data_IF_913784500109
#
_entry.id   IF_913784500109
#
_cell.length_a   1.000
_cell.length_b   1.000
_cell.length_c   1.000
_cell.angle_alpha   90.00
_cell.angle_beta   90.00
_cell.angle_gamma   90.00
#
_symmetry.space_group_name_H-M   'P 1'
#
loop_
_entity.id
_entity.type
_entity.pdbx_description
1 polymer ?
#
# COMPACT_ATOMS: atom_id res chain seq x y z
N UNK A 1 -24.59 -11.46 -12.54
CA UNK A 1 -24.86 -10.45 -11.29
C UNK A 1 -23.96 -9.25 -11.44
N UNK A 2 -23.99 -8.24 -11.73
CA UNK A 2 -23.36 -7.27 -12.01
C UNK A 2 -23.27 -6.26 -10.70
N UNK A 3 -22.19 -6.37 -9.47
CA UNK A 3 -22.11 -5.82 -8.43
C UNK A 3 -21.75 -4.38 -9.05
N UNK A 4 -22.20 -3.51 -9.44
CA UNK A 4 -22.15 -1.74 -9.41
C UNK A 4 -20.95 -1.64 -8.38
N UNK A 5 -20.00 -0.85 -8.88
CA UNK A 5 -18.83 -0.78 -7.41
C UNK A 5 -19.01 1.08 -7.82
N UNK A 6 -19.01 1.62 -6.75
CA UNK A 6 -18.93 3.53 -6.71
C UNK A 6 -18.09 3.58 -6.16
N UNK A 7 -16.42 3.85 -6.42
CA UNK A 7 -15.75 4.72 -6.34
C UNK A 7 -16.18 6.36 -6.23
N UNK A 8 -16.06 6.71 -4.58
CA UNK A 8 -16.50 8.21 -4.34
C UNK A 8 -15.22 9.32 -4.11
N UNK A 9 -14.64 8.35 -3.79
CA UNK A 9 -12.57 9.20 -3.90
C UNK A 9 -11.36 8.57 -4.23
N UNK A 10 -10.61 8.90 -5.20
CA UNK A 10 -9.16 8.42 -5.30
C UNK A 10 -7.97 9.46 -4.62
N UNK A 11 -7.70 9.14 -3.80
CA UNK A 11 -6.94 9.66 -2.99
C UNK A 11 -4.98 9.14 -3.68
N UNK A 12 -4.54 9.79 -4.48
CA UNK A 12 -3.07 9.79 -5.33
C UNK A 12 -2.21 10.16 -4.46
N UNK A 13 -1.49 9.14 -3.94
CA UNK A 13 -1.04 9.51 -2.50
C UNK A 13 0.76 9.52 -3.38
N UNK A 14 1.05 9.66 -4.38
CA UNK A 14 2.21 9.28 -5.63
C UNK A 14 3.38 10.47 -5.35
N UNK A 15 2.83 11.58 -4.67
CA UNK A 15 3.23 12.91 -4.92
C UNK A 15 4.32 12.65 -3.49
N UNK A 16 4.26 12.06 -2.57
CA UNK A 16 5.52 12.27 -1.31
C UNK A 16 5.97 10.95 -0.48
N UNK A 17 4.95 9.68 -1.36
CA UNK A 17 6.12 8.25 -0.63
C UNK A 17 6.01 7.89 -2.28
N UNK A 18 7.47 7.89 -2.38
CA UNK A 18 7.91 6.91 -3.83
C UNK A 18 7.07 5.49 -3.89
N UNK A 19 6.41 5.30 -4.30
CA UNK A 19 5.21 4.17 -5.03
C UNK A 19 4.33 3.58 -4.46
N UNK A 20 3.63 4.29 -3.49
CA UNK A 20 2.21 4.78 -2.97
C UNK A 20 1.01 4.99 -3.67
N UNK A 21 0.12 3.97 -3.47
CA UNK A 21 -1.26 4.05 -4.10
C UNK A 21 -2.48 3.58 -3.25
N UNK A 22 -2.99 4.52 -2.83
CA UNK A 22 -4.37 4.69 -2.27
C UNK A 22 -5.40 4.26 -2.51
N UNK A 23 -6.40 3.45 -2.36
CA UNK A 23 -7.42 3.13 -3.17
C UNK A 23 -8.78 3.41 -2.19
N UNK A 24 -9.30 4.38 -2.38
CA UNK A 24 -10.54 4.14 -1.47
C UNK A 24 -11.87 3.62 -1.93
N UNK A 25 -12.26 2.44 -1.75
CA UNK A 25 -13.43 1.10 -2.42
C UNK A 25 -14.88 1.12 -1.91
N UNK A 26 -16.06 1.86 -2.47
CA UNK A 26 -17.05 1.65 -1.45
C UNK A 26 -17.93 0.46 -2.21
N UNK A 27 -18.58 -0.27 -1.45
CA UNK A 27 -19.73 -1.07 -1.24
C UNK A 27 -21.07 -0.51 -0.69
N UNK A 28 -21.79 -1.02 -1.54
CA UNK A 28 -23.65 -0.67 -1.50
C UNK A 28 -23.71 -0.73 -0.10
N UNK A 29 -23.20 -0.90 0.70
CA UNK A 29 -23.64 -1.42 2.67
C UNK A 29 -22.53 -1.51 3.47
N UNK A 30 -20.89 -1.15 2.88
CA UNK A 30 -19.85 -1.33 3.52
C UNK A 30 -19.10 -0.56 3.24
N UNK A 31 -18.21 0.74 4.18
CA UNK A 31 -17.43 1.21 3.59
C UNK A 31 -15.78 0.36 4.16
N UNK A 32 -15.31 0.13 2.57
CA UNK A 32 -14.00 -0.43 2.38
C UNK A 32 -12.34 0.94 2.50
N UNK A 33 -11.72 0.82 2.96
CA UNK A 33 -10.77 1.50 2.55
C UNK A 33 -9.42 0.61 2.23
N UNK A 34 -8.89 0.44 0.67
CA UNK A 34 -7.83 -0.49 0.20
C UNK A 34 -6.42 0.27 0.26
N UNK A 35 -5.53 -0.16 0.25
CA UNK A 35 -4.53 0.13 0.31
C UNK A 35 -3.35 -0.75 -0.18
N UNK A 36 -2.93 -0.24 -1.20
CA UNK A 36 -1.82 -0.50 -2.19
C UNK A 36 -0.49 -0.19 -1.96
N UNK A 37 0.58 -1.41 -1.15
CA UNK A 37 2.00 -0.64 -0.90
C UNK A 37 3.03 -1.43 -0.37
N UNK A 38 4.18 -0.97 -0.21
CA UNK A 38 5.76 -1.49 0.51
C UNK A 38 5.08 -2.29 1.50
N UNK A 39 5.50 -3.62 2.08
CA UNK A 39 5.57 -4.01 3.29
C UNK A 39 6.20 -3.63 4.36
N UNK A 40 6.65 -2.79 4.67
CA UNK A 40 7.70 -1.86 5.79
C UNK A 40 7.16 -0.41 5.83
N UNK A 41 6.00 -0.56 5.15
CA UNK A 41 4.30 0.78 5.01
C UNK A 41 3.04 0.07 5.96
N UNK A 42 2.86 -1.16 4.74
CA UNK A 42 1.83 -1.66 5.26
C UNK A 42 1.96 -2.72 7.09
N UNK A 43 2.67 -3.28 7.52
CA UNK A 43 3.17 -4.53 8.15
C UNK A 43 3.08 -3.65 9.47
N UNK A 44 3.77 -2.68 9.65
CA UNK A 44 3.25 -1.96 10.99
C UNK A 44 2.01 -1.19 11.43
N UNK A 45 1.04 -1.13 10.33
CA UNK A 45 -0.23 -0.42 10.24
C UNK A 45 -1.06 -1.82 10.57
N UNK A 46 -1.10 -2.95 10.32
CA UNK A 46 -2.00 -4.13 10.54
C UNK A 46 -2.63 -4.56 12.15
N UNK A 47 -3.37 -4.31 12.06
CA UNK A 47 -4.19 -4.57 13.18
C UNK A 47 -3.89 -6.18 13.40
N UNK A 48 -3.37 -6.22 15.21
CA UNK A 48 -3.57 -7.21 15.49
C UNK A 48 -4.75 -8.42 15.78
N UNK A 49 -6.12 -8.02 15.90
CA UNK A 49 -7.32 -8.47 16.52
C UNK A 49 -8.05 -8.55 14.85
N UNK A 50 -8.90 -9.65 14.90
CA UNK A 50 -8.81 -10.80 15.89
C UNK A 50 -7.40 -11.90 15.43
N UNK A 51 -7.46 -12.55 15.88
CA UNK A 51 -6.46 -13.48 15.71
C UNK A 51 -5.54 -14.63 14.87
N UNK A 52 -6.81 -14.90 14.17
CA UNK A 52 -7.12 -15.16 12.77
C UNK A 52 -6.24 -14.66 11.48
N UNK A 53 -6.05 -13.33 11.65
CA UNK A 53 -5.69 -12.31 10.59
C UNK A 53 -4.15 -12.15 11.06
N UNK A 54 -3.50 -12.63 12.16
CA UNK A 54 -2.16 -12.99 12.18
C UNK A 54 -1.58 -13.79 12.02
N UNK A 55 -2.45 -14.87 11.74
CA UNK A 55 -1.46 -16.15 10.83
C UNK A 55 -1.50 -15.80 9.38
N UNK A 56 -2.54 -15.09 8.53
CA UNK A 56 -2.51 -15.10 7.51
C UNK A 56 -1.57 -13.84 6.96
N UNK A 57 -1.26 -13.06 8.05
CA UNK A 57 -0.30 -11.92 8.18
C UNK A 57 0.92 -12.59 8.11
N UNK A 58 1.10 -13.06 9.11
CA UNK A 58 2.61 -14.12 9.23
C UNK A 58 3.13 -14.81 7.53
N UNK A 59 2.43 -15.70 7.46
CA UNK A 59 2.28 -16.85 5.84
C UNK A 59 2.64 -15.70 5.09
N UNK A 60 2.06 -14.61 4.85
CA UNK A 60 2.02 -13.59 3.53
C UNK A 60 3.81 -12.91 4.24
N UNK A 61 3.68 -12.61 5.19
CA UNK A 61 5.64 -12.14 5.53
C UNK A 61 6.36 -13.15 4.67
N UNK A 62 6.30 -14.46 4.64
CA UNK A 62 6.72 -15.50 4.58
C UNK A 62 6.81 -16.03 3.08
N UNK A 63 5.97 -15.34 2.52
CA UNK A 63 6.06 -14.91 1.00
C UNK A 63 6.48 -14.17 0.33
N UNK A 64 6.56 -12.81 0.90
CA UNK A 64 7.03 -11.26 0.78
C UNK A 64 8.50 -11.56 1.17
N UNK A 65 9.10 -12.45 1.80
CA UNK A 65 10.43 -12.57 1.94
C UNK A 65 10.91 -13.84 0.52
N UNK A 66 9.95 -14.38 0.34
CA UNK A 66 10.27 -15.72 -0.90
C UNK A 66 10.69 -14.98 -2.53
N UNK A 67 9.63 -13.38 -2.63
CA UNK A 67 9.65 -12.93 -3.37
C UNK A 67 10.89 -11.78 -3.52
N UNK A 68 10.96 -11.10 -2.62
CA UNK A 68 11.87 -10.88 -2.93
C UNK A 68 13.54 -10.99 -2.97
N UNK A 69 13.58 -12.64 -2.52
CA UNK A 69 14.86 -13.25 -3.14
C UNK A 69 15.17 -13.79 -4.44
N UNK A 70 13.63 -13.44 -5.13
CA UNK A 70 13.72 -14.32 -6.27
C UNK A 70 13.97 -12.73 -7.30
N UNK A 71 13.97 -11.80 -6.91
CA UNK A 71 13.68 -10.61 -7.14
C UNK A 71 12.89 -9.96 -7.67
N UNK A 72 11.82 -10.29 -7.78
CA UNK A 72 10.38 -9.65 -7.80
C UNK A 72 10.07 -8.37 -7.03
N UNK A 73 9.66 -7.58 -7.90
CA UNK A 73 8.90 -6.31 -6.90
C UNK A 73 7.49 -6.67 -6.44
N UNK A 74 6.95 -6.53 -4.62
CA UNK A 74 6.53 -6.46 -4.18
C UNK A 74 5.57 -5.81 -3.46
N UNK A 75 4.05 -5.68 -3.88
CA UNK A 75 3.06 -4.71 -3.12
C UNK A 75 1.93 -5.71 -2.24
N UNK A 76 1.99 -4.85 -1.28
CA UNK A 76 0.97 -5.10 -0.35
C UNK A 76 -0.42 -4.83 -0.33
N UNK A 77 -1.63 -6.03 -0.29
CA UNK A 77 -2.84 -5.25 -0.24
C UNK A 77 -3.26 -5.61 0.97
N UNK A 78 -3.69 -4.40 1.74
CA UNK A 78 -4.64 -4.28 2.76
C UNK A 78 -5.62 -3.38 3.05
N UNK A 79 -7.26 -3.71 3.36
CA UNK A 79 -7.60 -3.24 3.94
C UNK A 79 -8.29 -2.92 4.85
N UNK A 80 -9.38 -1.59 5.36
CA UNK A 80 -10.28 -1.91 6.67
C UNK A 80 -11.48 -1.56 6.42
N UNK A 81 -12.44 -1.53 7.07
CA UNK A 81 -13.57 -1.74 7.31
C UNK A 81 -13.96 -0.59 7.79
N UNK A 82 -15.25 0.03 7.70
CA UNK A 82 -15.12 1.74 8.11
C UNK A 82 -16.77 1.34 8.65
N UNK A 83 -17.27 1.09 10.19
CA UNK A 83 -19.10 1.39 9.86
C UNK A 83 -19.09 2.80 9.55
N UNK A 84 -20.94 2.41 9.42
CA UNK A 84 -21.46 3.47 9.59
C UNK A 84 -21.75 5.06 10.09
N UNK A 85 -21.60 4.06 11.49
CA UNK A 85 -21.68 5.17 12.85
C UNK A 85 -20.24 5.94 12.50
N UNK A 86 -19.39 4.74 12.57
CA UNK A 86 -18.00 5.66 12.25
C UNK A 86 -17.25 6.52 11.09
N UNK A 87 -18.45 6.40 10.16
CA UNK A 87 -18.35 7.35 8.99
C UNK A 87 -19.19 8.47 8.96
N UNK A 88 -20.35 8.57 9.65
CA UNK A 88 -21.26 9.54 10.26
C UNK A 88 -21.19 10.27 11.45
N UNK A 89 -20.60 9.86 12.72
CA UNK A 89 -20.13 10.31 13.41
C UNK A 89 -18.20 11.02 13.15
N UNK A 90 -17.72 10.52 13.21
CA UNK A 90 -16.46 10.61 12.68
C UNK A 90 -16.50 10.90 11.42
N UNK A 91 -16.56 12.70 11.27
CA UNK A 91 -16.79 13.35 9.77
C UNK A 91 -15.28 13.20 9.04
N UNK A 92 -14.68 11.89 9.40
CA UNK A 92 -13.40 11.60 8.92
C UNK A 92 -13.28 12.39 7.49
N UNK A 93 -13.75 12.04 6.65
CA UNK A 93 -14.14 12.77 5.53
C UNK A 93 -13.56 13.80 4.98
N UNK A 94 -14.37 14.61 5.51
CA UNK A 94 -14.71 16.29 5.66
C UNK A 94 -13.53 16.64 6.55
N UNK A 95 -13.63 16.19 7.41
CA UNK A 95 -12.34 16.74 8.36
C UNK A 95 -11.17 16.29 8.19
N UNK A 96 -10.66 14.61 7.42
CA UNK A 96 -9.61 15.11 6.99
C UNK A 96 -9.21 15.41 5.46
N UNK A 97 -9.89 15.44 4.49
CA UNK A 97 -10.19 16.71 3.10
C UNK A 97 -9.54 18.09 3.81
N UNK A 98 -10.34 18.30 4.63
CA UNK A 98 -10.03 19.71 5.22
C UNK A 98 -8.58 19.82 5.69
N UNK A 99 -7.93 19.06 6.91
CA UNK A 99 -6.88 18.32 6.86
C UNK A 99 -5.51 18.29 6.13
N UNK A 100 -5.67 17.77 4.92
CA UNK A 100 -5.15 17.24 4.20
C UNK A 100 -5.32 18.87 3.21
N UNK A 101 -6.26 18.93 2.54
CA UNK A 101 -5.87 20.69 1.87
C UNK A 101 -4.91 21.89 2.65
N UNK A 102 -5.22 21.62 3.83
CA UNK A 102 -4.58 22.87 4.69
C UNK A 102 -3.00 22.48 5.16
N UNK A 103 -3.05 20.86 4.82
CA UNK A 103 -1.50 20.14 5.11
C UNK A 103 -1.19 20.66 3.37
N UNK A 104 -1.44 20.04 2.10
CA UNK A 104 -1.14 20.46 1.03
C UNK A 104 -0.45 21.72 0.56
N UNK A 105 -1.41 22.68 1.05
CA UNK A 105 -1.05 24.52 0.43
C UNK A 105 -0.41 24.90 2.08
N UNK A 106 0.20 24.64 2.71
CA UNK A 106 1.12 24.42 3.50
C UNK A 106 2.62 24.72 3.25
N UNK A 107 3.18 26.10 3.33
CA UNK A 107 4.31 26.11 2.58
C UNK A 107 5.48 25.85 3.17
N UNK A 108 5.48 25.22 4.42
CA UNK A 108 6.38 24.78 5.76
C UNK A 108 6.18 23.39 5.78
N UNK A 109 7.08 22.60 5.65
CA UNK A 109 6.78 21.28 6.31
C UNK A 109 5.57 20.04 5.66
N UNK A 110 4.93 20.99 4.19
CA UNK A 110 3.85 20.17 3.77
C UNK A 110 3.97 18.46 3.86
N UNK A 111 5.25 17.97 3.51
CA UNK A 111 5.27 16.63 3.17
C UNK A 111 4.49 15.85 4.71
N UNK A 112 5.57 16.52 5.67
CA UNK A 112 5.22 15.91 6.66
C UNK A 112 3.90 15.60 7.48
N UNK A 113 2.83 17.14 7.24
CA UNK A 113 1.85 17.17 7.47
C UNK A 113 0.59 16.89 6.62
N UNK A 114 1.14 16.13 5.51
CA UNK A 114 0.61 14.89 4.30
C UNK A 114 0.76 13.53 5.10
N UNK A 115 2.10 13.53 5.39
CA UNK A 115 2.29 12.28 5.87
C UNK A 115 1.48 12.05 7.04
N UNK A 116 1.73 12.45 8.52
CA UNK A 116 0.36 12.81 9.41
C UNK A 116 -1.43 12.77 9.19
N UNK A 117 -1.20 13.41 8.12
CA UNK A 117 -2.94 13.44 7.82
C UNK A 117 -3.23 11.70 7.24
N UNK A 118 -2.26 11.31 6.24
CA UNK A 118 -2.49 10.04 5.83
C UNK A 118 -2.43 8.73 6.79
N UNK A 119 -1.78 9.05 7.80
CA UNK A 119 -1.43 8.18 8.80
C UNK A 119 -2.74 8.01 9.67
N UNK A 120 -3.04 9.33 10.44
CA UNK A 120 -4.43 8.93 10.60
C UNK A 120 -5.58 8.77 10.30
N UNK A 121 -5.65 8.13 9.08
CA UNK A 121 -6.73 6.98 8.30
C UNK A 121 -6.04 5.51 7.88
N UNK A 122 -4.47 5.37 7.88
CA UNK A 122 -3.88 4.52 7.41
C UNK A 122 -3.64 3.72 8.85
N UNK A 123 -4.35 3.21 9.40
CA UNK A 123 -4.13 2.45 10.92
C UNK A 123 -5.28 1.12 10.54
N UNK A 124 -4.97 0.11 11.81
CA UNK A 124 -6.14 -1.02 11.89
C UNK A 124 -6.27 -2.11 10.50
N UNK A 125 -5.40 -1.86 9.81
CA UNK A 125 -5.36 -2.89 8.48
C UNK A 125 -5.55 -4.46 8.75
N UNK A 126 -6.02 -4.58 8.12
CA UNK A 126 -6.55 -5.97 7.52
C UNK A 126 -5.37 -6.71 6.31
N UNK A 127 -4.44 -7.33 6.39
CA UNK A 127 -3.88 -8.23 4.86
C UNK A 127 -5.14 -8.80 4.29
N UNK A 128 -4.89 -8.30 2.99
CA UNK A 128 -5.67 -9.28 1.86
C UNK A 128 -4.50 -10.38 1.43
N UNK A 129 -3.59 -9.57 0.94
CA UNK A 129 -2.26 -10.64 0.43
C UNK A 129 -0.89 -9.49 -0.43
N UNK A 130 -0.60 -10.17 -0.73
CA UNK A 130 0.70 -9.89 -1.29
C UNK A 130 0.61 -10.38 -3.07
N UNK A 131 1.64 -9.13 -4.21
CA UNK A 131 1.42 -9.28 -5.54
C UNK A 131 3.18 -9.21 -5.58
N UNK A 132 3.61 -10.03 -6.37
CA UNK A 132 4.80 -10.31 -6.96
C UNK A 132 4.93 -10.10 -8.14
N UNK A 133 5.46 -8.85 -8.53
CA UNK A 133 5.82 -8.37 -9.88
C UNK A 133 7.39 -8.30 -10.73
N UNK A 134 7.11 -9.38 -11.86
CA UNK A 134 8.80 -9.45 -12.24
C UNK A 134 9.18 -8.26 -13.57
N UNK A 135 9.97 -7.26 -13.30
CA UNK A 135 10.17 -6.65 -13.87
C UNK A 135 11.78 -7.31 -15.21
N UNK A 136 10.80 -7.41 -16.41
CA UNK A 136 11.35 -8.42 -17.31
C UNK A 136 12.37 -7.87 -17.94
N UNK A 137 13.31 -8.23 -17.70
CA UNK A 137 14.74 -8.10 -18.28
C UNK A 137 14.71 -8.15 -19.73
N UNK A 138 15.72 -7.41 -20.97
CA UNK A 138 16.01 -7.77 -21.90
C UNK A 138 16.42 -9.00 -22.11
N UNK A 139 16.41 -9.93 -23.45
CA UNK A 139 16.48 -11.16 -23.77
C UNK A 139 18.24 -11.52 -23.74
N UNK A 140 18.92 -12.46 -23.36
CA UNK A 140 20.27 -12.61 -23.23
C UNK A 140 20.85 -11.36 -22.19
N UNK A 141 20.77 -10.38 -21.17
CA UNK A 141 21.18 -9.96 -20.42
C UNK A 141 21.62 -10.83 -19.09
N UNK A 142 20.97 -11.78 -18.80
CA UNK A 142 21.45 -12.70 -17.62
C UNK A 142 22.71 -13.73 -18.07
N UNK A 143 23.22 -13.53 -19.29
CA UNK A 143 23.86 -14.73 -20.16
C UNK A 143 24.64 -13.59 -20.19
N UNK A 144 24.59 -12.69 -20.65
CA UNK A 144 25.92 -11.43 -21.33
C UNK A 144 26.65 -11.44 -19.67
N UNK A 145 25.37 -11.10 -18.50
CA UNK A 145 25.99 -10.51 -17.25
C UNK A 145 27.18 -12.17 -16.60
N UNK A 146 26.55 -13.20 -16.81
CA UNK A 146 27.55 -14.04 -16.36
C UNK A 146 29.03 -14.18 -17.61
N UNK A 147 28.83 -14.50 -18.78
CA UNK A 147 29.78 -14.09 -19.28
C UNK A 147 30.94 -12.98 -18.82
N UNK A 148 30.57 -11.86 -18.95
CA UNK A 148 31.78 -10.59 -18.23
C UNK A 148 31.84 -10.55 -16.96
N UNK A 149 31.40 -11.38 -16.18
CA UNK A 149 31.60 -11.96 -14.99
C UNK A 149 32.70 -12.89 -15.05
N UNK A 150 32.46 -14.07 -15.73
CA UNK A 150 33.59 -14.45 -16.33
C UNK A 150 34.79 -14.75 -16.35
N UNK A 151 34.74 -13.12 -17.17
CA UNK A 151 35.86 -12.72 -18.01
C UNK A 151 36.54 -11.15 -16.87
N UNK A 152 36.10 -11.72 -15.75
CA UNK A 152 36.37 -10.77 -14.36
C UNK A 152 36.58 -9.01 -14.57
N UNK A 153 35.02 -8.84 -15.35
CA UNK A 153 34.63 -7.47 -15.51
C UNK A 153 33.83 -7.40 -14.46
N UNK A 154 34.23 -6.27 -13.20
CA UNK A 154 33.61 -5.93 -12.93
C UNK A 154 32.29 -5.38 -13.00
N UNK A 155 31.30 -5.01 -12.76
CA UNK A 155 29.64 -4.67 -13.05
C UNK A 155 29.01 -4.02 -11.55
N UNK A 156 28.91 -2.91 -11.62
CA UNK A 156 28.75 -2.20 -10.34
C UNK A 156 26.91 -1.72 -10.90
#
# INVERSE_FOLDING_TARGET
MNSEFSTKILIDCNALRKENKLYIIFYLIEFFWIILSTDNVIIPRVSLFPEDFRSYTDVTVDHLESFAKEGFRTLVLAYRTISEEEYEQWNIFQKWNADYLKAALSINGREKKIEECAESIEKNLIVLGVTAIEDKLQEEVPETIRMLLRAGIKMW
#
